data_IF_437828147269
#
_entry.id   IF_437828147269
#
_cell.length_a   1.000
_cell.length_b   1.000
_cell.length_c   1.000
_cell.angle_alpha   90.00
_cell.angle_beta   90.00
_cell.angle_gamma   90.00
#
_symmetry.space_group_name_H-M   'P 1'
#
loop_
_entity.id
_entity.type
_entity.pdbx_description
1 polymer ?
#
# COMPACT_ATOMS: atom_id res chain seq x y z
N UNK A 1 77.16 11.36 7.56
CA UNK A 1 76.31 10.78 7.04
C UNK A 1 74.86 10.13 7.76
N UNK A 2 74.26 10.81 7.22
CA UNK A 2 72.69 10.25 6.92
C UNK A 2 71.78 9.51 8.22
N UNK A 3 71.37 10.15 8.42
CA UNK A 3 69.67 10.19 8.18
C UNK A 3 69.21 11.50 9.61
N UNK A 4 68.81 13.16 8.85
CA UNK A 4 67.86 13.69 9.69
C UNK A 4 67.12 14.47 8.47
N UNK A 5 67.25 14.93 7.79
CA UNK A 5 66.35 15.45 6.64
C UNK A 5 64.89 14.66 6.08
N UNK A 6 65.28 13.13 6.03
CA UNK A 6 64.26 12.58 5.39
C UNK A 6 63.66 12.14 6.71
N UNK A 7 63.48 12.16 8.05
CA UNK A 7 61.88 12.27 8.96
C UNK A 7 61.12 13.45 9.01
N UNK A 8 61.62 14.68 7.99
CA UNK A 8 61.25 16.48 8.48
C UNK A 8 60.21 15.86 7.08
N UNK A 9 59.73 15.66 6.02
CA UNK A 9 59.31 15.21 4.91
C UNK A 9 58.29 14.64 4.81
N UNK A 10 58.30 14.01 5.51
CA UNK A 10 56.85 12.71 5.77
C UNK A 10 56.38 13.19 7.30
N UNK A 11 56.70 14.24 8.42
CA UNK A 11 56.45 14.10 9.61
C UNK A 11 55.83 15.91 9.93
N UNK A 12 55.48 16.29 8.81
CA UNK A 12 54.51 17.76 9.13
C UNK A 12 53.20 17.34 8.93
N UNK A 13 52.62 16.36 8.81
CA UNK A 13 51.34 16.39 9.56
C UNK A 13 51.12 16.31 11.18
N UNK A 14 50.59 17.30 11.62
CA UNK A 14 50.63 17.78 13.29
C UNK A 14 49.93 16.57 13.83
N UNK A 15 49.92 16.14 15.15
CA UNK A 15 49.15 15.51 16.18
C UNK A 15 47.51 15.69 15.80
N UNK A 16 47.40 17.17 15.89
CA UNK A 16 45.90 17.76 15.92
C UNK A 16 45.52 17.65 14.41
N UNK A 17 46.21 18.35 13.33
CA UNK A 17 45.57 17.67 11.84
C UNK A 17 44.97 16.19 11.98
N UNK A 18 45.78 15.28 12.50
CA UNK A 18 45.35 14.24 12.01
C UNK A 18 44.09 13.48 13.05
N UNK A 19 44.18 13.98 14.20
CA UNK A 19 42.90 13.90 15.50
C UNK A 19 42.20 14.81 14.25
N UNK A 20 42.10 15.50 14.06
CA UNK A 20 40.64 16.24 12.93
C UNK A 20 40.15 15.34 12.19
N UNK A 21 41.13 15.05 10.89
CA UNK A 21 40.24 14.01 10.35
C UNK A 21 40.01 12.81 10.74
N UNK A 22 40.23 12.06 11.61
CA UNK A 22 40.25 10.89 11.92
C UNK A 22 38.55 11.38 12.75
N UNK A 23 38.42 12.42 13.78
CA UNK A 23 37.12 12.88 14.37
C UNK A 23 36.07 13.39 13.36
N UNK A 24 36.39 13.91 11.60
CA UNK A 24 35.63 14.19 10.79
C UNK A 24 35.29 12.51 10.16
N UNK A 25 35.80 11.86 10.27
CA UNK A 25 36.06 10.02 9.28
C UNK A 25 34.49 9.74 9.91
N UNK A 26 34.74 9.77 11.42
CA UNK A 26 33.61 9.27 12.66
C UNK A 26 32.17 9.85 12.20
N UNK A 27 32.62 11.30 12.03
CA UNK A 27 31.30 12.13 12.42
C UNK A 27 30.97 11.89 10.79
N UNK A 28 31.37 11.44 10.16
CA UNK A 28 30.82 10.81 8.55
C UNK A 28 30.60 9.91 8.57
N UNK A 29 30.91 8.91 9.32
CA UNK A 29 30.52 7.40 9.24
C UNK A 29 29.17 7.21 10.11
N UNK A 30 28.95 8.54 11.40
CA UNK A 30 27.96 8.16 12.02
C UNK A 30 26.86 8.89 11.31
N UNK A 31 26.72 9.94 10.49
CA UNK A 31 25.83 10.29 9.82
C UNK A 31 25.43 8.85 8.41
N UNK A 32 26.29 8.19 8.04
CA UNK A 32 26.09 7.09 6.91
C UNK A 32 25.40 6.11 7.60
N UNK A 33 25.93 5.55 9.11
CA UNK A 33 24.98 4.98 9.63
C UNK A 33 23.56 4.98 10.27
N UNK A 34 23.25 6.42 10.18
CA UNK A 34 21.91 6.89 10.42
C UNK A 34 21.64 6.77 9.10
N UNK A 35 21.64 7.37 8.35
CA UNK A 35 21.71 6.73 6.80
C UNK A 35 21.19 5.92 6.35
N UNK A 36 21.47 5.16 6.58
CA UNK A 36 21.36 3.87 6.18
C UNK A 36 20.35 3.26 7.02
N UNK A 37 20.67 3.14 8.48
CA UNK A 37 19.24 2.90 8.98
C UNK A 37 17.51 3.28 9.08
N UNK A 38 17.87 4.62 8.52
CA UNK A 38 16.38 5.29 7.86
C UNK A 38 15.83 4.81 6.44
N UNK A 39 17.12 4.64 5.30
CA UNK A 39 16.61 3.61 4.06
C UNK A 39 16.34 2.54 4.33
N UNK A 40 16.48 1.65 5.38
CA UNK A 40 16.36 0.60 5.48
C UNK A 40 14.49 0.09 6.04
N UNK A 41 14.62 1.23 7.13
CA UNK A 41 12.64 1.20 7.80
C UNK A 41 11.99 1.72 6.31
N UNK A 42 12.79 2.88 5.59
CA UNK A 42 11.90 2.97 4.35
C UNK A 42 11.28 1.93 3.85
N UNK A 43 12.50 1.30 3.24
CA UNK A 43 12.37 -0.79 2.41
C UNK A 43 11.18 -1.27 3.07
N UNK A 44 11.02 -1.19 4.03
CA UNK A 44 10.48 -2.13 4.93
C UNK A 44 8.67 -1.71 5.14
N UNK A 45 8.58 -0.25 4.99
CA UNK A 45 7.57 -0.03 4.93
C UNK A 45 7.19 0.69 3.49
N UNK A 46 7.89 0.56 2.58
CA UNK A 46 7.31 -0.10 1.23
C UNK A 46 7.10 -1.21 0.68
N UNK A 47 7.78 -2.16 1.26
CA UNK A 47 7.05 -3.67 1.13
C UNK A 47 6.48 -3.78 1.66
N UNK A 48 5.79 -3.91 2.88
CA UNK A 48 4.51 -3.49 3.45
C UNK A 48 3.64 -2.81 2.53
N UNK A 49 3.91 -1.96 2.03
CA UNK A 49 2.85 -0.93 0.80
C UNK A 49 2.58 -1.80 -0.42
N UNK A 50 3.49 -2.87 -0.76
CA UNK A 50 3.10 -3.25 -1.84
C UNK A 50 2.55 -4.69 -1.63
N UNK A 51 2.95 -5.54 -0.72
CA UNK A 51 1.69 -6.47 -0.20
C UNK A 51 1.08 -5.95 0.04
N UNK A 52 0.60 -4.96 0.71
CA UNK A 52 -0.88 -4.30 0.31
C UNK A 52 -1.17 -4.49 -1.01
N UNK A 53 -0.65 -3.89 -1.87
CA UNK A 53 -1.08 -3.34 -3.13
C UNK A 53 -1.65 -4.76 -3.97
N UNK A 54 -1.06 -5.59 -3.89
CA UNK A 54 -0.66 -7.13 -4.03
C UNK A 54 -2.49 -7.66 -3.61
N UNK A 55 -2.66 -7.48 -2.50
CA UNK A 55 -3.66 -7.86 -1.88
C UNK A 55 -5.33 -7.82 -2.27
N UNK A 56 -5.08 -6.15 -2.57
CA UNK A 56 -6.09 -5.10 -3.15
C UNK A 56 -6.23 -5.44 -5.08
N UNK A 57 -5.22 -5.71 -4.91
CA UNK A 57 -5.25 -6.16 -6.56
C UNK A 57 -6.00 -7.76 -6.74
N UNK A 58 -5.93 -8.86 -5.77
CA UNK A 58 -6.30 -10.07 -5.71
C UNK A 58 -8.08 -9.58 -5.50
N UNK A 59 -8.32 -8.74 -4.41
CA UNK A 59 -10.03 -8.96 -4.40
C UNK A 59 -10.58 -8.22 -5.16
N UNK A 60 -9.89 -6.74 -5.94
CA UNK A 60 -10.61 -6.83 -7.31
C UNK A 60 -10.79 -7.14 -7.84
N UNK A 61 -10.14 -8.32 -8.30
CA UNK A 61 -9.82 -9.42 -9.08
C UNK A 61 -11.09 -10.39 -9.09
N UNK A 62 -11.42 -10.73 -7.68
CA UNK A 62 -12.42 -11.50 -6.94
C UNK A 62 -13.91 -11.34 -7.39
N UNK A 63 -13.63 -9.60 -7.01
CA UNK A 63 -15.15 -8.93 -6.68
C UNK A 63 -15.53 -8.70 -8.57
N UNK A 64 -14.81 -8.44 -9.41
CA UNK A 64 -14.85 -8.02 -10.77
C UNK A 64 -15.70 -9.08 -11.25
N UNK A 65 -15.17 -10.35 -11.73
CA UNK A 65 -16.39 -11.49 -11.77
C UNK A 65 -17.55 -11.90 -11.19
N UNK A 66 -17.62 -11.44 -9.78
CA UNK A 66 -18.81 -11.50 -9.19
C UNK A 66 -19.73 -10.37 -9.19
N UNK A 67 -19.08 -9.01 -9.32
CA UNK A 67 -20.13 -8.26 -9.62
C UNK A 67 -20.57 -8.46 -11.10
N UNK A 68 -19.73 -8.31 -11.83
CA UNK A 68 -20.35 -8.14 -13.11
C UNK A 68 -21.52 -9.19 -13.48
N UNK A 69 -21.41 -10.55 -12.79
CA UNK A 69 -22.75 -11.58 -12.87
C UNK A 69 -23.68 -10.58 -12.00
N UNK A 70 -23.53 -10.21 -10.94
CA UNK A 70 -24.27 -9.43 -10.17
C UNK A 70 -25.47 -8.35 -11.38
N UNK A 71 -24.42 -7.47 -11.73
CA UNK A 71 -24.71 -6.53 -13.18
C UNK A 71 -25.70 -6.61 -13.83
N UNK A 72 -25.24 -7.81 -14.50
CA UNK A 72 -26.05 -8.61 -15.48
C UNK A 72 -27.48 -8.81 -15.14
N UNK A 73 -27.71 -9.13 -14.17
CA UNK A 73 -28.40 -10.02 -13.53
C UNK A 73 -29.68 -8.34 -13.75
N UNK A 74 -29.41 -7.53 -12.33
CA UNK A 74 -30.31 -6.25 -12.42
C UNK A 74 -30.21 -5.44 -13.55
N UNK A 75 -29.08 -5.42 -14.86
CA UNK A 75 -29.43 -4.62 -15.83
C UNK A 75 -30.58 -5.58 -16.96
N UNK A 76 -30.33 -6.99 -16.56
CA UNK A 76 -31.70 -7.44 -17.31
C UNK A 76 -33.19 -7.25 -16.93
N UNK A 77 -33.13 -7.42 -15.35
CA UNK A 77 -34.55 -6.91 -14.49
C UNK A 77 -35.20 -5.70 -14.86
N UNK A 78 -33.91 -4.19 -14.77
CA UNK A 78 -33.83 -3.00 -14.78
C UNK A 78 -34.74 -2.75 -16.55
N UNK A 79 -34.12 -3.42 -17.68
CA UNK A 79 -34.26 -3.69 -19.04
C UNK A 79 -36.17 -4.50 -19.12
N UNK A 80 -36.11 -5.47 -18.69
CA UNK A 80 -37.82 -6.17 -18.31
C UNK A 80 -38.98 -4.99 -17.80
N UNK A 81 -38.50 -4.28 -16.66
CA UNK A 81 -39.39 -3.52 -16.48
C UNK A 81 -39.54 -1.75 -16.83
N UNK A 82 -38.73 -1.89 -18.30
CA UNK A 82 -38.51 -0.55 -18.94
C UNK A 82 -37.95 0.38 -18.04
N UNK A 83 -37.18 0.51 -16.72
CA UNK A 83 -36.79 0.79 -15.91
C UNK A 83 -37.81 1.77 -14.63
N UNK A 84 -38.86 0.74 -14.89
CA UNK A 84 -39.60 1.81 -13.79
C UNK A 84 -39.64 0.55 -12.24
N UNK A 85 -39.22 0.87 -11.73
CA UNK A 85 -39.13 0.41 -10.23
C UNK A 85 -39.90 0.11 -9.27
N UNK A 86 -41.23 0.45 -9.41
CA UNK A 86 -42.09 0.77 -9.15
C UNK A 86 -42.83 -1.08 -9.02
N UNK A 87 -42.30 -1.33 -10.17
CA UNK A 87 -42.83 -2.92 -11.42
C UNK A 87 -42.21 -4.11 -10.17
N UNK A 88 -41.19 -3.69 -10.04
CA UNK A 88 -40.16 -4.51 -9.10
C UNK A 88 -41.13 -5.37 -8.15
N UNK A 89 -40.76 -6.95 -8.02
CA UNK A 89 -41.11 -7.78 -6.67
C UNK A 89 -40.04 -7.51 -5.90
N UNK A 90 -39.82 -8.35 -4.58
CA UNK A 90 -39.24 -7.89 -3.18
C UNK A 90 -38.09 -8.54 -4.27
N UNK A 91 -37.61 -9.60 -4.41
CA UNK A 91 -36.49 -10.62 -5.14
C UNK A 91 -35.99 -9.90 -6.37
N UNK A 92 -36.52 -8.61 -6.83
CA UNK A 92 -36.05 -8.22 -7.80
C UNK A 92 -35.58 -6.67 -7.18
N UNK A 93 -36.06 -6.48 -5.83
CA UNK A 93 -35.60 -5.32 -5.13
C UNK A 93 -33.96 -5.81 -4.30
N UNK A 94 -34.33 -6.81 -3.78
CA UNK A 94 -33.76 -7.26 -3.12
C UNK A 94 -32.18 -7.22 -3.85
N UNK A 95 -32.40 -7.25 -5.15
CA UNK A 95 -31.20 -8.09 -6.35
C UNK A 95 -30.48 -6.90 -6.62
N UNK A 96 -31.53 -5.91 -7.09
CA UNK A 96 -31.20 -4.06 -6.81
C UNK A 96 -29.94 -3.58 -5.60
N UNK A 97 -30.94 -3.74 -4.62
CA UNK A 97 -29.73 -3.35 -3.57
C UNK A 97 -28.61 -4.22 -3.29
N UNK A 98 -28.85 -5.62 -3.54
CA UNK A 98 -27.06 -5.79 -2.94
C UNK A 98 -26.33 -5.79 -4.44
N UNK A 99 -26.97 -4.78 -5.87
CA UNK A 99 -26.05 -5.32 -6.85
C UNK A 99 -25.34 -3.12 -5.94
N UNK A 100 -26.06 -2.36 -6.21
CA UNK A 100 -26.07 -1.02 -5.52
C UNK A 100 -25.11 -1.06 -3.97
N UNK A 101 -25.35 -2.15 -3.36
CA UNK A 101 -24.67 -1.88 -1.85
C UNK A 101 -22.86 -2.37 -2.10
N UNK A 102 -22.48 -3.75 -3.33
CA UNK A 102 -21.82 -4.05 -3.39
C UNK A 102 -20.89 -3.08 -4.64
N UNK A 103 -21.67 -2.51 -5.54
CA UNK A 103 -20.58 -1.00 -6.32
C UNK A 103 -20.23 -0.13 -5.22
N UNK A 104 -21.44 0.40 -4.16
CA UNK A 104 -20.78 1.12 -3.21
C UNK A 104 -19.58 0.80 -2.22
N UNK A 105 -19.47 -0.40 -1.84
CA UNK A 105 -18.53 -0.85 -1.46
C UNK A 105 -17.49 -1.11 -2.26
N UNK A 106 -17.23 -1.82 -2.92
CA UNK A 106 -16.47 -1.50 -4.68
C UNK A 106 -15.92 -0.16 -4.39
N UNK A 107 -16.32 1.14 -4.84
CA UNK A 107 -15.88 2.27 -4.52
C UNK A 107 -15.14 2.99 -3.48
N UNK A 108 -15.80 2.47 -2.12
CA UNK A 108 -14.85 2.78 -1.15
C UNK A 108 -13.93 2.39 -0.66
N UNK A 109 -13.70 0.82 -1.31
CA UNK A 109 -12.50 0.52 -1.30
C UNK A 109 -11.52 0.50 -2.16
N UNK A 110 -11.83 1.05 -3.10
CA UNK A 110 -10.92 2.15 -4.26
C UNK A 110 -10.42 3.41 -3.82
N UNK A 111 -11.25 4.00 -3.06
CA UNK A 111 -11.03 5.31 -2.30
C UNK A 111 -10.12 5.28 -1.35
N UNK A 112 -10.01 3.85 -0.87
CA UNK A 112 -8.99 3.81 0.12
C UNK A 112 -7.59 3.65 0.03
N UNK A 113 -7.00 4.99 0.55
CA UNK A 113 -4.87 4.94 0.08
C UNK A 113 -4.37 3.65 0.87
N UNK A 114 -3.53 3.03 -0.47
CA UNK A 114 -2.69 2.67 0.59
C UNK A 114 -1.69 2.87 1.78
N UNK A 115 -1.36 3.85 0.90
CA UNK A 115 0.01 4.25 2.03
C UNK A 115 -0.98 6.00 2.97
N UNK A 116 -0.26 6.03 3.63
CA UNK A 116 -0.54 7.30 4.49
C UNK A 116 0.54 8.75 4.18
N UNK A 117 0.22 10.02 4.75
CA UNK A 117 1.17 10.76 4.59
C UNK A 117 2.78 10.53 4.85
N UNK A 118 3.05 9.77 5.61
CA UNK A 118 4.36 9.52 5.99
C UNK A 118 4.87 7.99 5.46
N UNK A 119 4.46 7.89 4.19
CA UNK A 119 4.45 6.79 3.00
C UNK A 119 5.12 5.43 3.90
N UNK A 120 3.75 5.20 5.09
CA UNK A 120 3.69 3.85 5.41
C UNK A 120 2.08 3.22 5.09
N UNK A 121 2.12 1.87 5.26
CA UNK A 121 0.69 1.24 5.47
C UNK A 121 -0.02 1.99 6.10
N UNK A 122 -1.30 2.21 5.40
CA UNK A 122 -2.50 3.03 6.09
C UNK A 122 -3.92 1.93 6.48
N UNK A 123 -3.65 1.84 8.06
CA UNK A 123 -4.80 1.41 8.61
C UNK A 123 -6.12 1.19 7.78
N UNK A 124 -6.26 2.48 7.42
CA UNK A 124 -7.81 2.47 6.58
C UNK A 124 -8.01 1.61 5.19
N UNK A 125 -6.56 1.05 4.45
CA UNK A 125 -6.30 0.09 3.33
C UNK A 125 -6.44 -1.17 3.85
N UNK A 126 -5.97 -1.58 5.28
CA UNK A 126 -6.63 -2.68 5.93
C UNK A 126 -8.30 -2.82 6.51
N UNK A 127 -8.67 -2.23 6.86
CA UNK A 127 -10.35 -1.81 7.49
C UNK A 127 -10.72 -2.34 5.93
N UNK A 128 -10.39 -1.44 4.81
CA UNK A 128 -11.03 -1.35 2.74
C UNK A 128 -10.84 -2.98 2.79
N UNK A 129 -10.14 -3.70 3.08
CA UNK A 129 -9.43 -5.05 2.92
C UNK A 129 -10.51 -5.78 3.30
N UNK A 130 -10.95 -5.77 4.79
CA UNK A 130 -11.54 -6.56 5.47
C UNK A 130 -12.38 -6.45 5.21
N UNK A 131 -13.14 -5.54 4.82
CA UNK A 131 -14.62 -5.37 4.68
C UNK A 131 -14.98 -5.87 2.79
N UNK A 132 -14.12 -5.55 2.13
CA UNK A 132 -13.94 -6.12 0.74
C UNK A 132 -14.14 -7.97 1.04
N UNK A 133 -13.14 -8.38 1.39
CA UNK A 133 -13.31 -10.00 1.86
C UNK A 133 -14.91 -10.09 2.25
N UNK A 134 -15.16 -9.42 3.44
CA UNK A 134 -16.28 -9.76 3.94
C UNK A 134 -17.46 -9.99 2.83
N UNK A 135 -17.36 -8.95 1.90
CA UNK A 135 -18.46 -8.72 0.69
C UNK A 135 -18.38 -9.87 -0.02
N UNK A 136 -17.04 -10.06 -0.54
CA UNK A 136 -16.94 -11.46 -1.64
C UNK A 136 -17.50 -12.28 -1.00
N UNK A 137 -17.39 -13.53 0.49
CA UNK A 137 -17.75 -14.10 1.08
C UNK A 137 -19.07 -14.14 1.19
N UNK A 138 -20.04 -12.83 1.56
CA UNK A 138 -21.14 -12.97 1.12
C UNK A 138 -22.06 -13.09 0.13
N UNK A 139 -21.35 -12.94 -0.94
CA UNK A 139 -21.81 -12.94 -2.17
C UNK A 139 -21.57 -14.51 -2.28
N UNK A 140 -20.42 -15.15 -2.39
CA UNK A 140 -20.35 -16.43 -2.12
C UNK A 140 -21.26 -17.33 -2.10
N UNK A 141 -21.32 -17.30 -0.65
CA UNK A 141 -22.53 -17.93 0.26
C UNK A 141 -23.71 -17.77 -0.56
N UNK A 142 -24.32 -17.06 -0.88
CA UNK A 142 -25.68 -16.84 -1.30
C UNK A 142 -25.80 -17.72 -3.07
N UNK A 143 -24.83 -17.99 -3.49
CA UNK A 143 -24.44 -18.59 -4.93
C UNK A 143 -24.07 -20.05 -4.97
N UNK A 144 -23.71 -20.69 -3.68
CA UNK A 144 -23.51 -22.04 -3.24
C UNK A 144 -25.09 -22.35 -3.17
#
# INVERSE_FOLDING_TARGET
>A
MLAAPSLAIFGALSADEMEKKRDDTKAYLSQVKVAVKKADAMIDDLRSVEKMADLFTEQITKLDALFFSLSQGTIATMKKHHYDTSLYNQKEKDQLCVTVSTLMTLSAFLKAPIMDKHQKLNEKAQKALNLMQNQINALQSKRS
#
